data_IF_574145533273
#
_entry.id   IF_574145533273
#
_cell.length_a   1.000
_cell.length_b   1.000
_cell.length_c   1.000
_cell.angle_alpha   90.00
_cell.angle_beta   90.00
_cell.angle_gamma   90.00
#
_symmetry.space_group_name_H-M   'P 1'
#
loop_
_entity.id
_entity.type
_entity.pdbx_description
1 polymer ?
#
# COMPACT_ATOMS: atom_id res chain seq x y z
N UNK A 1 -14.90 25.89 0.16
CA UNK A 1 -14.14 24.83 -0.82
C UNK A 1 -13.28 25.79 -1.82
N UNK A 2 -12.25 26.68 -1.78
CA UNK A 2 -11.57 27.21 -2.78
C UNK A 2 -10.78 26.66 -3.69
N UNK A 3 -10.64 26.88 -4.74
CA UNK A 3 -9.39 26.54 -5.53
C UNK A 3 -8.21 25.77 -5.22
N UNK A 4 -8.15 26.67 -3.93
CA UNK A 4 -6.72 26.43 -3.32
C UNK A 4 -7.36 25.14 -2.14
N UNK A 5 -7.80 24.62 -1.55
CA UNK A 5 -8.33 23.07 -1.28
C UNK A 5 -8.13 22.23 -1.94
N UNK A 6 -8.80 22.28 -2.90
CA UNK A 6 -8.51 21.06 -3.86
C UNK A 6 -7.02 20.89 -4.68
N UNK A 7 -6.11 21.98 -5.11
CA UNK A 7 -4.90 21.73 -5.18
C UNK A 7 -4.10 21.04 -3.77
N UNK A 8 -4.25 21.20 -2.66
CA UNK A 8 -3.74 20.89 -1.68
C UNK A 8 -3.93 19.22 -1.43
N UNK A 9 -5.59 19.35 -1.38
CA UNK A 9 -5.65 17.91 -1.22
C UNK A 9 -5.03 16.94 -2.48
N UNK A 10 -5.17 17.24 -3.73
CA UNK A 10 -4.42 16.63 -5.16
C UNK A 10 -3.20 16.14 -4.29
N UNK A 11 -2.17 17.26 -4.09
CA UNK A 11 -0.99 17.46 -3.80
C UNK A 11 -0.46 16.21 -2.90
N UNK A 12 -1.24 16.19 -1.61
CA UNK A 12 -1.27 15.30 -0.14
C UNK A 12 -1.32 13.99 -1.27
N UNK A 13 -2.48 13.49 -1.86
CA UNK A 13 -2.79 12.22 -2.35
C UNK A 13 -2.04 11.96 -3.12
N UNK A 14 -1.18 12.65 -3.79
CA UNK A 14 0.07 12.15 -4.82
C UNK A 14 1.40 12.07 -3.54
N UNK A 15 1.61 12.54 -3.01
CA UNK A 15 2.46 12.50 -1.86
C UNK A 15 2.04 10.79 -1.15
N UNK A 16 1.32 11.16 -0.67
CA UNK A 16 0.96 9.53 -0.51
C UNK A 16 1.06 8.25 -0.99
N UNK A 17 0.58 8.33 -2.56
CA UNK A 17 0.48 7.66 -3.49
C UNK A 17 1.74 7.12 -3.69
N UNK A 18 2.85 7.59 -4.03
CA UNK A 18 4.15 7.98 -3.94
C UNK A 18 4.93 7.04 -2.90
N UNK A 19 4.70 7.16 -1.56
CA UNK A 19 5.58 6.58 -0.10
C UNK A 19 4.55 5.55 -0.26
N UNK A 20 3.04 5.03 -0.45
CA UNK A 20 2.77 3.76 -0.18
C UNK A 20 3.20 3.16 -1.29
N UNK A 21 2.89 3.28 -2.69
CA UNK A 21 4.37 2.78 -3.62
C UNK A 21 5.49 2.45 -3.52
N UNK A 22 6.58 3.12 -2.63
CA UNK A 22 7.62 2.64 -2.12
C UNK A 22 7.60 1.65 -1.17
N UNK A 23 6.48 1.70 -0.39
CA UNK A 23 6.31 1.16 0.72
C UNK A 23 5.96 -0.32 0.08
N UNK A 24 5.37 -0.62 -1.00
CA UNK A 24 4.43 -1.60 -1.09
C UNK A 24 5.78 -2.48 -2.21
N UNK A 25 6.87 -1.77 -2.82
CA UNK A 25 8.13 -2.43 -3.82
C UNK A 25 8.91 -2.80 -2.74
N UNK A 26 8.97 -2.02 -1.75
CA UNK A 26 10.46 -2.75 -0.63
C UNK A 26 9.52 -3.80 0.09
N UNK A 27 7.82 -4.37 0.53
CA UNK A 27 7.64 -5.07 1.08
C UNK A 27 7.88 -6.26 -0.13
N UNK A 28 7.47 -6.23 -1.14
CA UNK A 28 8.06 -6.84 -2.40
C UNK A 28 9.51 -7.78 -2.43
N UNK A 29 10.20 -7.00 -1.83
CA UNK A 29 11.61 -7.37 -1.90
C UNK A 29 11.86 -8.05 -0.32
N UNK A 30 10.90 -7.73 0.63
CA UNK A 30 11.16 -8.48 1.98
C UNK A 30 9.92 -9.65 2.08
N UNK A 31 9.17 -9.92 1.01
CA UNK A 31 8.44 -11.06 0.83
C UNK A 31 8.92 -12.05 0.08
N UNK A 32 9.93 -11.63 -0.64
CA UNK A 32 10.95 -12.18 -1.68
C UNK A 32 11.81 -13.46 -0.77
N UNK A 33 12.42 -12.30 0.28
CA UNK A 33 13.34 -12.90 1.53
C UNK A 33 12.67 -13.97 2.43
N UNK A 34 11.35 -13.46 2.87
CA UNK A 34 10.22 -14.83 3.69
C UNK A 34 10.69 -16.20 3.06
N UNK A 35 10.75 -16.60 4.32
CA UNK A 35 10.72 -18.35 3.85
C UNK A 35 12.10 -18.61 3.29
N UNK A 36 12.90 -18.31 2.90
CA UNK A 36 14.45 -18.23 2.40
C UNK A 36 15.33 -18.55 3.83
N UNK A 37 16.75 -18.86 3.55
CA UNK A 37 17.30 -18.96 4.65
C UNK A 37 17.88 -17.68 5.06
N UNK A 38 17.54 -16.18 4.07
CA UNK A 38 17.87 -14.90 5.22
C UNK A 38 16.54 -14.18 5.72
N UNK A 39 15.52 -15.14 5.70
CA UNK A 39 14.41 -15.13 6.50
C UNK A 39 15.10 -15.05 8.13
N UNK A 40 14.55 -13.94 8.60
CA UNK A 40 14.82 -13.77 10.10
C UNK A 40 13.26 -12.43 10.82
N UNK A 41 13.41 -13.18 12.09
CA UNK A 41 12.89 -12.71 13.22
C UNK A 41 12.94 -10.50 12.93
N UNK A 42 13.86 -10.06 12.52
CA UNK A 42 13.42 -8.78 12.17
C UNK A 42 13.09 -8.18 11.31
N UNK A 43 13.37 -9.34 10.01
CA UNK A 43 12.94 -9.31 8.48
C UNK A 43 11.54 -9.64 8.93
N UNK A 44 10.71 -10.35 9.54
CA UNK A 44 9.35 -10.41 9.84
C UNK A 44 8.90 -8.99 10.57
N UNK A 45 9.74 -8.38 11.73
CA UNK A 45 9.12 -7.33 12.24
C UNK A 45 9.06 -6.54 11.43
N UNK A 46 9.95 -5.97 10.61
CA UNK A 46 10.25 -4.98 9.68
C UNK A 46 8.62 -5.52 8.32
N UNK A 47 8.46 -6.31 7.78
CA UNK A 47 7.61 -6.50 6.99
C UNK A 47 5.89 -6.35 7.90
N UNK A 48 5.96 -6.86 9.08
CA UNK A 48 4.51 -6.23 9.83
C UNK A 48 4.35 -5.09 10.14
N UNK A 49 5.79 -4.17 10.11
CA UNK A 49 5.54 -2.69 10.66
C UNK A 49 5.10 -2.33 9.17
N UNK A 50 5.77 -2.09 8.48
CA UNK A 50 5.61 -1.35 7.05
C UNK A 50 4.28 -2.04 6.08
N UNK A 51 3.66 -2.99 6.40
CA UNK A 51 2.50 -3.75 6.15
C UNK A 51 1.38 -2.95 6.85
N UNK A 52 1.52 -2.60 7.71
CA UNK A 52 1.14 -1.26 9.18
C UNK A 52 0.51 -0.04 8.40
N UNK A 53 2.40 0.14 8.73
CA UNK A 53 2.07 1.83 8.03
C UNK A 53 1.25 2.00 6.11
N UNK A 54 0.92 1.11 5.58
CA UNK A 54 0.67 1.03 4.32
C UNK A 54 -0.59 0.87 4.39
N UNK A 55 -0.99 0.32 5.22
CA UNK A 55 -2.90 0.07 5.75
C UNK A 55 -3.35 1.46 6.04
N UNK A 56 -2.46 2.10 6.93
CA UNK A 56 -2.96 3.57 7.03
C UNK A 56 -2.88 4.44 6.47
N UNK A 57 -1.76 4.61 5.42
CA UNK A 57 -1.65 5.21 4.46
C UNK A 57 -2.85 5.37 3.37
N UNK A 58 -2.97 4.16 2.82
CA UNK A 58 -4.41 4.08 2.02
C UNK A 58 -5.44 4.21 2.74
N UNK A 59 -5.86 3.73 3.83
CA UNK A 59 -7.11 4.47 4.68
C UNK A 59 -7.32 5.71 4.49
N UNK A 60 -5.92 6.82 4.69
CA UNK A 60 -5.91 8.07 4.72
C UNK A 60 -6.24 8.46 3.67
N UNK A 61 -5.07 7.89 2.55
CA UNK A 61 -5.59 8.22 1.07
C UNK A 61 -6.69 8.38 0.17
N UNK A 62 -7.41 7.23 0.87
CA UNK A 62 -8.89 7.11 0.37
C UNK A 62 -10.02 8.00 0.95
N UNK A 63 -9.75 8.53 2.44
CA UNK A 63 -10.75 9.61 2.55
C UNK A 63 -10.15 11.06 1.94
N UNK A 64 -9.00 11.29 1.86
CA UNK A 64 -8.84 12.40 1.35
C UNK A 64 -9.28 12.39 -0.26
N UNK A 65 -9.35 11.61 -0.80
CA UNK A 65 -9.91 10.88 -2.31
C UNK A 65 -11.73 11.25 -2.16
N UNK A 66 -12.27 10.97 -0.88
CA UNK A 66 -13.40 11.26 -0.58
C UNK A 66 -13.76 12.67 -0.69
N UNK A 67 -13.03 13.49 0.08
CA UNK A 67 -12.82 14.78 0.70
C UNK A 67 -13.12 15.37 -1.12
N UNK A 68 -11.87 14.98 -1.80
CA UNK A 68 -11.86 15.48 -3.02
C UNK A 68 -12.98 15.23 -3.86
N UNK A 69 -13.78 14.51 -4.13
CA UNK A 69 -14.82 14.28 -4.62
C UNK A 69 -16.22 15.03 -4.46
N UNK A 70 -15.83 15.49 -3.22
CA UNK A 70 -16.98 16.42 -2.18
C UNK A 70 -16.77 17.71 -3.01
N UNK A 71 -15.93 18.25 -2.99
CA UNK A 71 -15.49 19.61 -3.90
C UNK A 71 -16.24 19.96 -4.95
N UNK A 72 -17.15 20.47 -4.57
CA UNK A 72 -18.12 20.65 -6.34
C UNK A 72 -16.96 21.83 -6.96
N UNK A 73 -16.85 22.05 -8.19
CA UNK A 73 -15.79 22.12 -9.47
C UNK A 73 -16.32 23.65 -9.86
N UNK A 74 -15.75 24.67 -8.93
CA UNK A 74 -15.82 26.18 -9.33
C UNK A 74 -14.88 26.55 -10.25
N UNK A 75 -15.48 27.14 -11.08
CA UNK A 75 -15.08 27.59 -12.66
C UNK A 75 -14.86 26.64 -14.00
N UNK A 76 -14.75 27.00 -15.52
CA UNK A 76 -14.46 26.16 -16.63
C UNK A 76 -13.23 25.95 -16.60
N UNK A 77 -12.05 26.81 -16.39
CA UNK A 77 -10.75 26.87 -17.01
C UNK A 77 -9.93 26.25 -15.68
N UNK A 78 -10.33 25.78 -15.04
CA UNK A 78 -10.13 24.94 -13.51
C UNK A 78 -10.81 23.27 -13.88
N UNK A 79 -11.86 23.68 -14.64
CA UNK A 79 -12.13 22.04 -14.65
C UNK A 79 -11.56 21.22 -15.66
N UNK A 80 -10.91 21.61 -16.48
CA UNK A 80 -10.30 20.69 -17.77
C UNK A 80 -8.98 20.41 -16.53
N UNK A 81 -8.42 20.66 -15.92
CA UNK A 81 -7.07 20.10 -15.12
C UNK A 81 -7.28 19.38 -13.64
N UNK A 82 -8.38 19.97 -13.50
CA UNK A 82 -8.85 19.33 -12.45
C UNK A 82 -9.96 17.94 -12.55
N UNK A 83 -10.14 17.94 -13.58
CA UNK A 83 -11.26 16.95 -13.62
C UNK A 83 -10.09 15.50 -14.76
N UNK A 84 -8.57 16.09 -15.09
CA UNK A 84 -7.72 15.16 -15.17
C UNK A 84 -7.40 14.19 -13.71
N UNK A 85 -6.91 15.27 -13.01
CA UNK A 85 -6.23 14.67 -11.83
C UNK A 85 -7.38 13.92 -10.61
N UNK A 86 -8.73 14.45 -11.13
CA UNK A 86 -9.70 13.42 -9.89
C UNK A 86 -9.82 12.36 -10.70
N UNK A 87 -9.87 12.67 -11.89
CA UNK A 87 -10.23 10.97 -12.01
C UNK A 87 -8.75 10.18 -12.61
N UNK A 88 -7.20 10.73 -12.80
CA UNK A 88 -6.72 9.88 -12.43
C UNK A 88 -6.01 9.48 -11.21
N UNK A 89 -6.09 10.33 -9.90
CA UNK A 89 -5.48 10.08 -8.69
C UNK A 89 -6.47 8.51 -7.84
N UNK A 90 -7.45 8.41 -7.94
CA UNK A 90 -8.39 7.14 -8.02
C UNK A 90 -7.85 5.60 -8.79
N UNK A 91 -7.81 5.77 -10.02
CA UNK A 91 -6.86 4.26 -11.05
C UNK A 91 -5.56 4.64 -10.33
N UNK A 92 -5.06 5.91 -10.17
CA UNK A 92 -3.49 5.48 -9.40
C UNK A 92 -3.53 4.55 -8.15
N UNK A 93 -4.41 4.51 -7.12
CA UNK A 93 -4.72 4.58 -6.13
C UNK A 93 -4.90 2.92 -5.89
N UNK A 94 -5.77 2.75 -7.00
CA UNK A 94 -6.29 1.22 -6.91
C UNK A 94 -6.12 0.34 -7.56
N UNK A 95 -4.41 0.67 -8.71
CA UNK A 95 -3.59 -0.10 -8.99
C UNK A 95 -2.93 0.00 -8.16
N UNK A 96 -1.94 0.68 -7.40
CA UNK A 96 -1.13 0.76 -6.06
C UNK A 96 -1.89 -0.42 -5.06
N UNK A 97 -3.16 -0.19 -4.59
CA UNK A 97 -3.95 -1.23 -3.87
C UNK A 97 -4.24 -2.95 -4.21
N UNK A 98 -4.31 -2.68 -5.70
CA UNK A 98 -4.05 -4.02 -6.24
C UNK A 98 -2.76 -4.84 -6.08
N UNK A 99 -1.86 -4.12 -6.44
CA UNK A 99 -0.30 -4.17 -6.15
C UNK A 99 0.07 -4.76 -4.81
N UNK A 100 -0.46 -3.75 -3.69
CA UNK A 100 -0.11 -4.00 -2.16
C UNK A 100 -0.87 -5.43 -1.72
N UNK A 101 -2.23 -5.42 -2.21
CA UNK A 101 -3.09 -6.84 -2.05
C UNK A 101 -2.40 -8.34 -2.47
N UNK A 102 -1.74 -8.04 -3.57
CA UNK A 102 -0.98 -9.03 -3.85
C UNK A 102 0.21 -9.54 -3.59
N UNK A 103 0.97 -7.91 -3.05
CA UNK A 103 2.02 -8.43 -1.77
C UNK A 103 1.66 -9.17 -0.88
N UNK A 104 0.96 -8.84 -0.33
CA UNK A 104 0.32 -9.27 0.92
C UNK A 104 -0.16 -10.59 0.92
N UNK A 105 -0.85 -11.30 -0.03
CA UNK A 105 -1.30 -12.52 -0.26
C UNK A 105 0.18 -13.33 -0.16
N UNK A 106 0.98 -12.73 -1.27
CA UNK A 106 2.50 -13.50 -1.64
C UNK A 106 3.09 -13.75 0.29
N UNK A 107 3.20 -12.69 0.86
CA UNK A 107 3.59 -12.90 2.13
C UNK A 107 3.27 -13.66 3.05
N UNK A 108 1.77 -13.67 3.34
CA UNK A 108 0.98 -14.41 4.04
C UNK A 108 0.97 -16.01 3.36
N UNK A 109 0.79 -16.28 2.19
CA UNK A 109 0.96 -17.37 1.89
C UNK A 109 2.64 -17.93 2.24
N UNK A 110 3.76 -17.65 2.75
CA UNK A 110 5.38 -17.39 2.56
C UNK A 110 5.15 -17.98 3.94
N UNK A 111 4.97 -17.42 4.91
CA UNK A 111 4.70 -17.14 6.64
C UNK A 111 3.85 -19.08 6.54
N UNK A 112 3.01 -19.21 6.16
CA UNK A 112 2.16 -20.50 6.32
C UNK A 112 3.21 -21.45 5.76
N UNK A 113 3.33 -21.04 4.63
CA UNK A 113 4.69 -22.79 4.28
C UNK A 113 6.25 -22.38 5.44
N UNK A 114 6.67 -21.10 5.72
CA UNK A 114 7.52 -21.62 6.77
C UNK A 114 7.40 -21.86 8.01
N UNK A 115 6.19 -21.62 8.78
CA UNK A 115 5.60 -22.32 9.99
C UNK A 115 5.45 -23.68 9.65
N UNK A 116 4.51 -24.63 8.54
CA UNK A 116 4.91 -26.09 8.20
C UNK A 116 5.85 -26.50 7.78
N UNK A 117 6.65 -25.94 7.15
CA UNK A 117 8.17 -26.05 7.37
C UNK A 117 9.07 -26.60 8.64
N UNK A 118 8.43 -25.78 9.44
CA UNK A 118 9.77 -25.94 10.84
C UNK A 118 8.68 -26.58 11.47
N UNK A 119 7.59 -26.97 11.85
CA UNK A 119 6.57 -27.89 11.89
C UNK A 119 7.42 -28.94 12.03
N UNK A 120 7.56 -29.72 10.78
CA UNK A 120 7.85 -30.97 10.37
C UNK A 120 9.26 -31.20 10.00
N UNK A 121 10.19 -30.10 10.07
CA UNK A 121 11.64 -30.49 11.03
C UNK A 121 11.79 -30.65 12.69
N UNK A 122 10.80 -29.89 13.42
CA UNK A 122 10.85 -30.45 14.54
C UNK A 122 10.41 -31.71 14.66
N UNK A 123 9.30 -32.22 14.33
CA UNK A 123 8.85 -33.76 14.01
C UNK A 123 9.88 -34.83 13.93
N UNK A 124 10.67 -34.25 12.62
CA UNK A 124 11.74 -35.31 12.29
C UNK A 124 12.81 -35.26 13.24
N UNK A 125 12.89 -34.67 14.34
CA UNK A 125 14.22 -34.41 15.59
C UNK A 125 13.54 -35.12 16.91
N UNK A 126 12.62 -35.46 16.28
CA UNK A 126 11.59 -35.91 18.03
C UNK A 126 11.69 -37.29 17.47
N UNK A 127 11.53 -37.98 16.24
CA UNK A 127 11.78 -39.35 15.92
C UNK A 127 13.09 -40.44 15.51
#
# INVERSE_FOLDING_TARGET
>A
ATTSDFQRLCNNISTKLAKINSHTSELETLVEKLGTPEDSEPLRERYLRLQNETKLLMKETNNILQQLQSISLASEADQKRRKTLAETLPKQYLAILNRFQETQRAGATKEKDSLERARAVRYRQQS
#
